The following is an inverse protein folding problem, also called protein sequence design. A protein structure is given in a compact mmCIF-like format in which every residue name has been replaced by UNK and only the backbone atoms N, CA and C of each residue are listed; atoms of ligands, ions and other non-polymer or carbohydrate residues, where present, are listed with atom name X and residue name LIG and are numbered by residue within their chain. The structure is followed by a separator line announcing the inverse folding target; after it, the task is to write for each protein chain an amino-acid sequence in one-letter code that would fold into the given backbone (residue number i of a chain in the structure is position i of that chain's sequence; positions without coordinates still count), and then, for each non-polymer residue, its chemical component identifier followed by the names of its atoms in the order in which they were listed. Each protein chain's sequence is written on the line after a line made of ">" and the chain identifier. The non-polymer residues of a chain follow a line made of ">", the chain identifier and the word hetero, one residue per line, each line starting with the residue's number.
data_IF_782824935722
#
_entry.id   IF_782824935722
#
_cell.length_a   1.000
_cell.length_b   1.000
_cell.length_c   1.000
_cell.angle_alpha   90.00
_cell.angle_beta   90.00
_cell.angle_gamma   90.00
#
_symmetry.space_group_name_H-M   'P 1'
#
loop_
_entity.id
_entity.type
_entity.pdbx_description
1 polymer ?
#
# COMPACT_ATOMS: atom_id res chain seq x y z
N UNK A 1 11.11 0.32 1.44
CA UNK A 1 9.80 0.24 1.68
C UNK A 1 9.96 0.85 3.07
N UNK A 2 9.18 1.78 3.07
CA UNK A 2 8.39 2.14 4.40
C UNK A 2 6.83 2.43 4.69
N UNK A 3 6.59 2.40 6.05
CA UNK A 3 5.26 2.38 6.12
C UNK A 3 5.04 4.02 5.85
N UNK A 4 3.93 4.18 5.48
CA UNK A 4 2.99 5.68 5.47
C UNK A 4 3.15 6.50 6.70
N UNK A 5 2.99 7.86 6.96
CA UNK A 5 2.93 8.52 8.26
C UNK A 5 1.01 8.71 7.95
N UNK A 6 0.82 9.23 8.90
CA UNK A 6 -0.58 9.64 8.92
C UNK A 6 -0.85 10.17 8.05
N UNK A 7 -0.19 11.38 7.99
CA UNK A 7 -0.50 12.76 7.39
C UNK A 7 -0.57 12.31 5.71
N UNK A 8 0.10 11.31 5.53
CA UNK A 8 0.27 10.37 3.96
C UNK A 8 -0.92 9.72 3.61
N UNK A 9 -0.92 9.14 4.61
CA UNK A 9 -2.26 8.13 4.68
C UNK A 9 -3.64 8.88 4.70
N UNK A 10 -4.04 9.80 5.41
CA UNK A 10 -4.77 11.29 5.40
C UNK A 10 -5.17 11.35 3.76
N UNK A 11 -4.24 11.80 2.86
CA UNK A 11 -4.30 11.99 1.89
C UNK A 11 -4.17 11.24 0.85
N UNK A 12 -3.86 9.76 0.82
CA UNK A 12 -4.33 8.49 -0.03
C UNK A 12 -5.68 8.61 0.31
N UNK A 13 -6.05 8.61 1.07
CA UNK A 13 -7.90 8.28 1.66
C UNK A 13 -8.77 8.99 1.17
N UNK A 14 -8.47 10.26 1.37
CA UNK A 14 -9.13 11.50 0.77
C UNK A 14 -8.94 11.32 -1.01
N UNK A 15 -8.07 11.40 -1.98
CA UNK A 15 -8.05 10.93 -3.11
C UNK A 15 -8.67 10.12 -2.98
N UNK A 16 -8.59 8.74 -2.51
CA UNK A 16 -9.42 7.42 -2.75
C UNK A 16 -11.07 7.70 -3.02
N UNK A 17 -11.75 8.23 -1.90
CA UNK A 17 -12.71 8.25 -1.54
C UNK A 17 -13.71 9.24 -2.47
N UNK A 18 -13.05 10.34 -3.22
CA UNK A 18 -13.50 10.99 -4.20
C UNK A 18 -14.10 9.88 -5.30
N UNK A 19 -13.02 8.80 -5.59
CA UNK A 19 -13.26 7.99 -7.04
C UNK A 19 -14.01 6.58 -6.00
N UNK A 20 -13.74 6.09 -4.80
CA UNK A 20 -14.38 4.86 -4.48
C UNK A 20 -15.24 5.15 -3.26
N UNK A 21 -15.76 6.18 -2.43
CA UNK A 21 -16.47 6.61 -1.71
C UNK A 21 -16.36 5.59 -0.73
N UNK A 22 -17.30 5.04 0.12
CA UNK A 22 -17.55 4.22 1.18
C UNK A 22 -16.47 3.29 1.28
N UNK A 23 -16.65 2.49 0.22
CA UNK A 23 -15.83 1.50 -0.18
C UNK A 23 -14.61 0.92 -0.19
N UNK A 24 -13.87 2.34 0.49
CA UNK A 24 -12.90 2.14 0.25
C UNK A 24 -12.18 1.59 2.11
N UNK A 25 -12.85 1.00 2.35
CA UNK A 25 -12.66 0.23 3.97
C UNK A 25 -12.71 -1.23 3.40
N UNK A 26 -13.19 -1.82 2.33
CA UNK A 26 -12.81 -3.03 1.23
C UNK A 26 -11.51 -3.64 0.83
N UNK A 27 -10.99 -2.44 0.67
CA UNK A 27 -9.63 -2.73 0.18
C UNK A 27 -8.46 -2.81 1.19
N UNK A 28 -9.05 -2.50 2.41
CA UNK A 28 -8.07 -2.89 3.92
C UNK A 28 -8.66 -4.19 3.91
N UNK A 29 -10.54 -4.32 4.17
CA UNK A 29 -10.79 -5.48 4.89
C UNK A 29 -11.46 -6.28 3.52
N UNK A 30 -10.68 -7.14 2.82
CA UNK A 30 -10.79 -7.99 1.99
C UNK A 30 -10.67 -9.12 2.48
N UNK A 31 -12.11 -9.56 2.73
CA UNK A 31 -13.03 -10.89 3.09
C UNK A 31 -12.60 -11.95 2.05
N UNK A 32 -11.60 -12.65 2.43
CA UNK A 32 -10.50 -13.28 1.74
C UNK A 32 -9.71 -14.55 2.35
N UNK A 33 -8.66 -13.62 2.34
CA UNK A 33 -7.43 -14.60 2.47
C UNK A 33 -5.98 -13.85 2.88
N UNK A 34 -6.17 -12.38 2.06
CA UNK A 34 -4.42 -11.84 2.79
C UNK A 34 -5.00 -10.32 2.97
N UNK A 35 -4.36 -9.88 3.97
CA UNK A 35 -3.95 -8.54 4.55
C UNK A 35 -3.45 -7.90 3.48
N UNK A 36 -4.30 -6.54 2.41
CA UNK A 36 -3.46 -5.76 1.78
C UNK A 36 -2.44 -4.44 2.95
N UNK A 37 -1.53 -4.10 2.30
CA UNK A 37 -1.24 -2.88 2.79
C UNK A 37 -0.35 -2.45 1.88
N UNK A 38 -0.40 -0.45 2.71
CA UNK A 38 0.06 0.31 1.35
C UNK A 38 1.45 0.61 1.75
N UNK A 39 2.55 0.71 0.63
CA UNK A 39 3.92 1.22 1.08
C UNK A 39 4.77 2.24 -0.03
N UNK A 40 5.24 3.15 0.45
CA UNK A 40 6.12 4.13 0.01
C UNK A 40 7.40 3.81 -0.41
N UNK A 41 7.91 3.84 -1.49
CA UNK A 41 8.97 3.28 -1.94
C UNK A 41 9.11 4.63 -3.16
N UNK A 42 10.23 5.15 -3.62
CA UNK A 42 10.66 5.42 -4.32
C UNK A 42 9.32 7.27 -4.33
N UNK A 43 9.09 7.92 -3.76
CA UNK A 43 8.03 8.47 -3.42
C UNK A 43 6.60 8.35 -4.17
N UNK A 44 6.17 6.62 -4.51
CA UNK A 44 4.87 6.01 -4.82
C UNK A 44 4.74 5.26 -4.28
N UNK A 45 3.33 5.41 -3.83
CA UNK A 45 2.58 4.40 -3.34
C UNK A 45 1.89 3.03 -3.69
N UNK A 46 2.72 2.04 -3.19
CA UNK A 46 2.18 0.46 -3.31
C UNK A 46 1.10 -0.23 -2.76
N UNK A 47 0.45 -0.61 -3.52
CA UNK A 47 -0.84 -1.41 -2.77
C UNK A 47 -0.39 -2.93 -3.12
N UNK A 48 -0.44 -3.88 -1.86
CA UNK A 48 0.17 -5.22 -2.09
C UNK A 48 -0.32 -6.11 -0.91
N UNK A 49 -0.46 -7.33 -1.15
CA UNK A 49 -0.51 -8.25 0.24
C UNK A 49 0.50 -8.33 1.12
N UNK A 50 0.53 -8.42 2.72
CA UNK A 50 1.18 -8.21 3.29
C UNK A 50 2.25 -9.64 3.26
N UNK A 51 2.60 -10.55 2.53
CA UNK A 51 2.94 -11.65 2.51
C UNK A 51 4.61 -10.53 1.17
N UNK A 52 3.81 -10.74 0.08
CA UNK A 52 4.47 -10.23 -0.60
C UNK A 52 5.74 -8.62 0.32
N UNK A 53 4.89 -7.76 0.42
CA UNK A 53 5.40 -6.73 1.60
C UNK A 53 6.63 -7.42 2.80
N UNK A 54 6.58 -7.79 2.81
CA UNK A 54 7.38 -8.88 4.07
C UNK A 54 8.67 -9.12 2.86
N UNK A 55 8.61 -10.08 1.59
CA UNK A 55 9.22 -10.42 0.99
C UNK A 55 10.65 -8.93 0.25
N UNK A 56 9.93 -8.45 0.00
CA UNK A 56 10.33 -7.09 -0.20
C UNK A 56 11.34 -6.80 0.13
N UNK A 57 11.18 -6.70 1.64
CA UNK A 57 12.00 -6.19 2.81
C UNK A 57 13.06 -6.80 2.39
N UNK A 58 13.60 -7.38 2.05
CA UNK A 58 14.99 -7.78 1.69
C UNK A 58 15.67 -7.41 0.61
N UNK A 59 14.76 -6.78 -0.17
CA UNK A 59 15.62 -5.76 -1.19
C UNK A 59 16.16 -4.75 -0.89
N UNK A 60 17.33 -4.05 -1.13
CA UNK A 60 17.66 -2.58 -1.16
C UNK A 60 17.06 -2.00 -2.14
N UNK A 61 16.84 -0.74 -1.15
CA UNK A 61 15.98 0.47 -2.28
C UNK A 61 16.65 0.48 -3.58
N UNK A 62 17.92 0.38 -3.32
CA UNK A 62 18.85 1.16 -4.69
C UNK A 62 17.48 -0.07 -6.34
N UNK A 63 17.78 -0.85 -5.58
CA UNK A 63 17.86 -2.22 -6.69
C UNK A 63 16.32 -2.37 -7.03
N UNK A 64 15.46 -2.29 -6.13
CA UNK A 64 13.91 -2.41 -6.35
C UNK A 64 13.54 -0.88 -6.88
N UNK A 65 13.01 -1.20 -7.82
CA UNK A 65 11.92 -0.60 -9.01
C UNK A 65 10.55 -0.47 -8.64
N UNK A 66 10.04 -1.50 -8.61
CA UNK A 66 8.54 -1.45 -8.24
C UNK A 66 7.87 -3.06 -7.78
N UNK A 67 6.86 -3.02 -7.44
CA UNK A 67 6.24 -3.98 -6.30
C UNK A 67 4.86 -3.64 -6.74
N UNK A 68 4.17 -4.93 -7.43
CA UNK A 68 2.53 -5.11 -7.10
C UNK A 68 2.44 -6.15 -8.01
N UNK A 69 1.07 -6.96 -8.18
CA UNK A 69 0.50 -7.88 -9.07
C UNK A 69 -0.32 -7.22 -10.35
#
# INVERSE_FOLDING_TARGET
>A
MRSLTDEETKKLFDKLAQYIGANTTHLLERKGEEEHVFRLHKNRIWYMPLRLAKLASCVSKTNLMGIGV
#
